data_IF_406831810494
#
_entry.id   IF_406831810494
#
_cell.length_a   1.000
_cell.length_b   1.000
_cell.length_c   1.000
_cell.angle_alpha   90.00
_cell.angle_beta   90.00
_cell.angle_gamma   90.00
#
_symmetry.space_group_name_H-M   'P 1'
#
loop_
_entity.id
_entity.type
_entity.pdbx_description
1 polymer ?
#
# COMPACT_ATOMS: atom_id res chain seq x y z
N UNK A 1 -7.56 27.37 -51.86
CA UNK A 1 -6.45 26.92 -52.04
C UNK A 1 -5.88 27.10 -50.41
N UNK A 2 -6.21 26.50 -49.21
CA UNK A 2 -6.10 26.73 -47.93
C UNK A 2 -4.83 25.55 -47.33
N UNK A 3 -3.96 25.88 -46.83
CA UNK A 3 -2.71 25.07 -46.69
C UNK A 3 -2.83 24.85 -45.01
N UNK A 4 -2.49 23.41 -44.61
CA UNK A 4 -2.75 22.90 -43.28
C UNK A 4 -1.85 23.33 -42.35
N UNK A 5 -2.31 24.13 -41.96
CA UNK A 5 -1.07 24.85 -40.61
C UNK A 5 -0.61 23.59 -39.68
N UNK A 6 0.95 23.42 -39.63
CA UNK A 6 1.30 22.37 -38.95
C UNK A 6 1.80 22.67 -37.49
N UNK A 7 0.40 21.36 -36.90
CA UNK A 7 0.32 20.68 -35.77
C UNK A 7 2.04 20.79 -34.64
N UNK A 8 2.10 21.76 -33.97
CA UNK A 8 3.58 22.01 -33.31
C UNK A 8 3.51 21.03 -32.09
N UNK A 9 4.18 19.84 -32.17
CA UNK A 9 4.47 18.29 -31.64
C UNK A 9 5.27 19.07 -30.35
N UNK A 10 4.21 19.09 -29.02
CA UNK A 10 4.86 19.55 -27.49
C UNK A 10 5.52 18.53 -27.02
N UNK A 11 6.81 18.63 -26.96
CA UNK A 11 7.57 17.68 -26.51
C UNK A 11 6.85 16.64 -24.77
N UNK A 12 6.93 15.54 -25.33
CA UNK A 12 6.03 15.05 -24.05
C UNK A 12 6.76 14.52 -22.83
N UNK A 13 7.00 15.53 -22.02
CA UNK A 13 7.84 14.72 -20.71
C UNK A 13 7.12 13.37 -19.95
N UNK A 14 8.62 12.72 -19.89
CA UNK A 14 8.29 11.69 -19.21
C UNK A 14 7.35 12.01 -17.95
N UNK A 15 6.21 11.37 -17.64
CA UNK A 15 5.68 11.84 -16.55
C UNK A 15 6.24 10.27 -15.40
N UNK A 16 6.48 10.57 -14.29
CA UNK A 16 6.62 9.79 -13.52
C UNK A 16 5.95 9.46 -12.41
N UNK A 17 5.52 8.11 -12.35
CA UNK A 17 4.39 8.00 -11.31
C UNK A 17 4.79 7.31 -9.73
N UNK A 18 4.57 7.87 -9.25
CA UNK A 18 4.87 6.64 -7.23
C UNK A 18 3.82 6.20 -7.15
N UNK A 19 4.25 5.06 -6.44
CA UNK A 19 3.01 4.14 -5.64
C UNK A 19 3.35 5.02 -4.15
N UNK A 20 2.02 5.62 -3.65
CA UNK A 20 1.80 6.25 -2.16
C UNK A 20 2.47 5.24 -1.09
N UNK A 21 2.02 4.42 -1.07
CA UNK A 21 2.25 3.16 0.09
C UNK A 21 3.58 2.63 -0.08
N UNK A 22 4.69 2.75 -1.06
CA UNK A 22 6.03 2.89 -1.42
C UNK A 22 6.58 4.12 -0.17
N UNK A 23 6.03 5.61 -0.75
CA UNK A 23 7.23 6.01 0.07
C UNK A 23 6.95 5.92 1.25
N UNK A 24 5.28 6.30 1.88
CA UNK A 24 5.23 5.79 3.03
C UNK A 24 6.33 4.84 4.08
N UNK A 25 6.62 3.28 3.38
CA UNK A 25 7.27 2.52 3.64
C UNK A 25 8.80 2.91 3.69
N UNK A 26 8.88 3.76 2.68
CA UNK A 26 9.83 4.73 2.48
C UNK A 26 10.38 5.44 3.47
N UNK A 27 9.52 6.23 4.00
CA UNK A 27 9.67 6.88 5.23
C UNK A 27 10.08 6.78 6.59
N UNK A 28 8.61 5.37 6.91
CA UNK A 28 8.91 4.26 7.63
C UNK A 28 10.13 3.62 7.96
N UNK A 29 11.06 3.27 7.06
CA UNK A 29 12.43 3.06 7.53
C UNK A 29 13.68 4.35 7.08
N UNK A 30 13.18 5.12 7.47
CA UNK A 30 14.03 6.34 7.22
C UNK A 30 14.73 6.48 6.17
N UNK A 31 14.48 5.98 5.30
CA UNK A 31 14.91 6.35 3.79
C UNK A 31 15.83 5.08 3.35
N UNK A 32 15.95 4.28 4.16
CA UNK A 32 16.88 3.14 3.72
C UNK A 32 15.86 1.90 3.23
N UNK A 33 17.04 1.38 2.10
CA UNK A 33 16.36 0.55 1.37
C UNK A 33 15.30 -0.59 1.70
N UNK A 34 14.17 -0.89 1.03
CA UNK A 34 13.13 -1.78 1.41
C UNK A 34 14.10 -3.23 1.13
N UNK A 35 14.28 -4.10 1.85
CA UNK A 35 14.88 -4.95 1.96
C UNK A 35 14.57 -6.58 0.43
N UNK A 36 15.65 -7.00 0.21
CA UNK A 36 15.43 -7.48 -1.39
C UNK A 36 14.69 -8.56 -1.30
N UNK A 37 13.40 -8.87 -2.30
CA UNK A 37 11.93 -9.91 -2.05
C UNK A 37 11.79 -9.19 -1.20
N UNK A 38 11.34 -8.39 -0.49
CA UNK A 38 10.22 -7.64 0.25
C UNK A 38 9.38 -6.70 -0.58
N UNK A 39 8.28 -6.28 0.01
CA UNK A 39 7.31 -5.72 -0.78
C UNK A 39 6.47 -5.01 0.48
N UNK A 40 5.93 -4.09 0.33
CA UNK A 40 5.06 -2.83 0.78
C UNK A 40 3.58 -4.13 1.11
N UNK A 41 3.37 -3.99 2.64
CA UNK A 41 2.13 -5.19 3.16
C UNK A 41 1.32 -4.04 3.94
N UNK A 42 0.40 -3.76 3.17
CA UNK A 42 -0.92 -3.32 4.12
C UNK A 42 -1.67 -4.17 5.55
N UNK A 43 -1.62 -4.14 6.61
CA UNK A 43 -1.99 -4.98 7.63
C UNK A 43 -3.51 -4.44 7.60
N UNK A 44 -3.58 -3.42 7.54
CA UNK A 44 -5.37 -2.92 7.58
C UNK A 44 -6.38 -3.65 6.29
N UNK A 45 -5.61 -4.20 5.65
CA UNK A 45 -5.97 -4.71 4.00
C UNK A 45 -7.18 -4.12 3.41
N UNK A 46 -6.71 -2.43 3.22
CA UNK A 46 -6.93 -1.21 2.58
C UNK A 46 -5.55 -0.77 1.81
N UNK A 47 -6.30 -0.90 0.33
CA UNK A 47 -5.54 -0.71 -0.61
C UNK A 47 -5.19 1.08 -0.66
N UNK A 48 -5.98 1.44 -0.57
CA UNK A 48 -6.06 2.90 -0.23
C UNK A 48 -5.35 3.44 0.70
N UNK A 49 -5.15 2.46 1.72
CA UNK A 49 -4.12 3.41 3.12
C UNK A 49 -3.11 3.65 2.63
N UNK A 50 -2.21 4.46 2.98
CA UNK A 50 -0.78 5.14 3.38
C UNK A 50 -0.54 5.54 4.10
N UNK A 51 -0.97 5.29 5.86
CA UNK A 51 -0.55 5.75 6.56
C UNK A 51 0.80 4.47 6.89
N UNK A 52 1.91 4.72 6.93
CA UNK A 52 3.21 4.44 7.63
C UNK A 52 3.16 3.25 8.59
N UNK A 53 2.61 3.73 9.81
CA UNK A 53 1.75 2.45 10.71
C UNK A 53 1.37 1.28 10.53
N UNK A 54 0.76 1.67 9.15
CA UNK A 54 0.03 0.30 8.64
C UNK A 54 0.69 -0.21 7.32
N UNK A 55 1.77 -0.26 7.24
CA UNK A 55 2.56 -0.59 6.24
C UNK A 55 3.85 -1.01 6.69
N UNK A 56 4.04 -2.19 6.63
CA UNK A 56 5.25 -3.21 6.45
C UNK A 56 6.05 -3.77 5.38
N UNK A 57 7.38 -3.99 5.79
CA UNK A 57 8.08 -4.88 4.15
C UNK A 57 8.33 -5.90 4.98
N UNK A 58 7.11 -6.69 3.86
CA UNK A 58 7.56 -8.33 4.03
C UNK A 58 7.60 -8.86 3.27
N UNK A 59 8.14 -10.74 2.80
CA UNK A 59 7.65 -11.51 1.77
C UNK A 59 6.74 -11.83 0.98
N UNK A 60 6.47 -11.94 -0.38
CA UNK A 60 5.38 -11.98 -0.94
C UNK A 60 4.52 -13.30 -0.35
N UNK A 61 5.33 -14.11 0.07
CA UNK A 61 4.80 -15.73 0.79
C UNK A 61 4.06 -15.58 2.11
N UNK A 62 4.48 -14.62 2.56
CA UNK A 62 4.16 -14.00 4.18
C UNK A 62 3.50 -13.13 3.88
N UNK A 63 3.22 -12.31 3.43
CA UNK A 63 1.95 -11.52 2.47
C UNK A 63 0.84 -12.20 1.77
N UNK A 64 1.08 -13.09 1.40
CA UNK A 64 -0.54 -14.37 0.78
C UNK A 64 -0.61 -15.06 2.01
N UNK A 65 0.14 -15.88 2.44
CA UNK A 65 -0.52 -16.57 3.87
C UNK A 65 -1.13 -15.84 4.89
N UNK A 66 -1.44 -14.65 4.74
CA UNK A 66 -2.07 -13.37 5.68
C UNK A 66 -3.84 -13.29 5.14
N UNK A 67 -3.98 -13.66 3.77
CA UNK A 67 -4.78 -13.30 3.15
C UNK A 67 -5.68 -14.49 4.19
N UNK A 68 -7.09 -13.84 4.18
CA UNK A 68 -8.35 -13.83 4.76
C UNK A 68 -7.97 -14.45 6.41
N UNK A 69 -7.52 -13.73 6.82
CA UNK A 69 -7.57 -12.84 8.18
C UNK A 69 -8.37 -12.36 8.63
N UNK A 70 -9.36 -12.96 9.72
CA UNK A 70 -10.47 -12.12 10.23
C UNK A 70 -10.09 -11.13 10.97
N UNK A 71 -8.93 -10.58 11.49
CA UNK A 71 -8.29 -9.60 11.98
C UNK A 71 -9.26 -9.77 13.47
N UNK A 72 -9.11 -7.96 14.11
CA UNK A 72 -10.21 -7.79 15.24
C UNK A 72 -11.53 -7.68 14.46
N UNK A 73 -12.49 -8.95 15.35
CA UNK A 73 -14.40 -8.76 15.43
C UNK A 73 -14.54 -7.78 16.05
N UNK A 74 -15.11 -7.11 15.66
CA UNK A 74 -16.15 -5.60 16.29
C UNK A 74 -17.67 -6.23 16.39
N UNK A 75 -18.67 -5.57 17.18
CA UNK A 75 -20.09 -5.95 17.26
C UNK A 75 -20.73 -5.07 16.34
N UNK A 76 -21.58 -5.53 15.42
CA UNK A 76 -21.87 -4.80 14.49
C UNK A 76 -22.90 -3.84 14.75
N UNK A 77 -23.54 -3.87 16.21
CA UNK A 77 -24.60 -2.74 16.76
C UNK A 77 -23.77 -1.54 16.93
N UNK A 78 -22.89 -1.84 17.57
CA UNK A 78 -22.23 -0.71 18.51
C UNK A 78 -20.62 -0.42 18.12
N UNK A 79 -19.84 -1.15 17.38
CA UNK A 79 -18.77 -0.75 16.77
C UNK A 79 -17.46 -1.16 17.95
N UNK A 80 -17.74 -1.76 18.97
CA UNK A 80 -17.09 -2.00 19.94
C UNK A 80 -15.88 -3.09 19.49
N UNK A 81 -14.67 -3.26 20.02
CA UNK A 81 -13.83 -4.75 19.83
C UNK A 81 -14.40 -5.91 20.42
N UNK A 82 -15.21 -6.78 19.98
CA UNK A 82 -15.23 -8.26 20.48
C UNK A 82 -13.24 -9.02 21.09
N UNK A 83 -13.25 -9.04 20.22
CA UNK A 83 -12.36 -9.72 20.26
C UNK A 83 -11.20 -10.24 18.77
N UNK A 84 -9.75 -10.44 19.05
CA UNK A 84 -9.12 -10.09 17.63
C UNK A 84 -8.27 -11.85 17.88
N UNK A 85 -8.79 -12.11 16.68
CA UNK A 85 -8.50 -13.52 16.38
C UNK A 85 -7.19 -13.41 15.52
N UNK A 86 -6.30 -12.95 15.10
CA UNK A 86 -5.17 -12.53 14.28
C UNK A 86 -3.66 -12.96 15.49
N UNK A 87 -3.31 -13.53 14.80
CA UNK A 87 -1.98 -14.55 14.87
C UNK A 87 -1.15 -13.73 14.70
N UNK A 88 -1.19 -13.04 13.73
CA UNK A 88 -0.15 -12.33 13.17
C UNK A 88 0.58 -11.11 14.00
N UNK A 89 2.24 -10.91 13.44
CA UNK A 89 2.95 -10.09 14.12
C UNK A 89 3.69 -9.37 13.33
N UNK A 90 3.62 -7.82 13.12
CA UNK A 90 2.36 -7.44 13.76
C UNK A 90 1.23 -7.71 13.37
N UNK A 91 0.12 -7.41 14.60
CA UNK A 91 -1.14 -7.65 14.10
C UNK A 91 -2.10 -7.01 12.95
N UNK A 92 -3.37 -7.86 12.66
CA UNK A 92 -3.91 -7.31 11.25
C UNK A 92 -4.74 -6.28 12.25
N UNK A 93 -5.12 -5.58 11.35
CA UNK A 93 -6.13 -3.90 11.48
C UNK A 93 -7.22 -3.86 10.86
#
# INVERSE_FOLDING_TARGET
MATPSQINQTSCSAQTAFLLHIIALQVKLSNQPIPRGNYASHICNRRACFNPKHIFSKSAQVNNSQKGCLGPIFCPDHGHKLINLCPHNPQCI
#
